data_IF_281523445853
#
_entry.id   IF_281523445853
#
_cell.length_a   1.000
_cell.length_b   1.000
_cell.length_c   1.000
_cell.angle_alpha   90.00
_cell.angle_beta   90.00
_cell.angle_gamma   90.00
#
_symmetry.space_group_name_H-M   'P 1'
#
loop_
_entity.id
_entity.type
_entity.pdbx_description
1 polymer ?
#
# COMPACT_ATOMS: atom_id res chain seq x y z
N UNK A 1 26.40 57.81 12.44
CA UNK A 1 24.93 57.05 12.73
C UNK A 1 24.83 55.80 12.56
N UNK A 2 25.48 55.20 13.39
CA UNK A 2 24.90 53.64 13.12
C UNK A 2 23.39 53.08 13.20
N UNK A 3 23.15 52.33 12.06
CA UNK A 3 21.41 51.89 12.33
C UNK A 3 21.70 50.66 12.54
N UNK A 4 21.43 49.94 14.03
CA UNK A 4 21.10 48.65 14.14
C UNK A 4 19.89 48.06 13.67
N UNK A 5 20.37 46.89 12.69
CA UNK A 5 19.59 45.53 12.15
C UNK A 5 18.72 44.90 13.17
N UNK A 6 17.65 44.70 13.07
CA UNK A 6 16.76 44.15 14.16
C UNK A 6 17.15 43.08 13.68
N UNK A 7 17.63 41.84 13.87
CA UNK A 7 17.15 40.12 13.48
C UNK A 7 15.63 39.68 14.32
N UNK A 8 15.04 39.81 13.13
CA UNK A 8 13.92 38.57 13.47
C UNK A 8 14.63 37.27 13.83
N UNK A 9 13.90 36.77 15.07
CA UNK A 9 14.11 35.12 15.32
C UNK A 9 12.96 34.40 14.76
N UNK A 10 13.59 33.23 14.15
CA UNK A 10 12.63 32.36 13.15
C UNK A 10 11.76 31.70 14.33
N UNK A 11 10.52 31.88 13.62
CA UNK A 11 9.50 30.58 14.18
C UNK A 11 9.52 29.70 13.78
N UNK A 12 9.50 28.89 14.92
CA UNK A 12 9.65 27.83 14.54
C UNK A 12 8.87 27.14 15.10
N UNK A 13 8.02 26.91 13.56
CA UNK A 13 6.03 26.08 13.68
C UNK A 13 6.09 24.86 14.61
N UNK A 14 5.74 24.52 16.21
CA UNK A 14 6.00 23.45 16.60
C UNK A 14 4.62 22.59 15.81
N UNK A 15 4.82 21.65 15.24
CA UNK A 15 3.96 20.79 14.83
C UNK A 15 3.65 19.82 15.94
N UNK A 16 2.50 20.38 16.63
CA UNK A 16 2.09 19.63 17.17
C UNK A 16 1.17 18.52 16.73
N UNK A 17 1.35 17.74 16.65
CA UNK A 17 0.51 16.20 16.17
C UNK A 17 0.16 15.93 17.23
N UNK A 18 -1.61 15.63 17.56
CA UNK A 18 -1.96 15.41 18.46
C UNK A 18 -2.22 14.22 18.77
N UNK A 19 -1.80 13.75 20.11
CA UNK A 19 -1.69 12.45 20.69
C UNK A 19 -2.82 11.52 20.42
N UNK A 20 -2.31 10.24 19.55
CA UNK A 20 -3.15 9.60 18.95
C UNK A 20 -3.53 8.54 20.06
N UNK A 21 -4.65 8.76 20.69
CA UNK A 21 -5.61 7.86 21.79
C UNK A 21 -5.14 6.54 21.56
N UNK A 22 -5.08 5.69 22.28
CA UNK A 22 -5.06 4.25 22.47
C UNK A 22 -6.30 3.58 21.80
N UNK A 23 -7.19 4.05 21.09
CA UNK A 23 -8.45 2.96 20.06
C UNK A 23 -7.11 1.62 20.37
N UNK A 24 -7.94 0.86 20.84
CA UNK A 24 -7.82 -0.80 20.46
C UNK A 24 -8.11 -0.59 19.19
N UNK A 25 -7.39 -0.57 18.11
CA UNK A 25 -7.31 -1.21 16.60
C UNK A 25 -7.41 -2.50 16.53
N UNK A 26 -8.04 -3.47 16.65
CA UNK A 26 -7.26 -4.49 16.02
C UNK A 26 -6.82 -4.37 14.36
N UNK A 27 -5.25 -4.51 14.55
CA UNK A 27 -4.60 -4.56 14.01
C UNK A 27 -3.94 -6.17 14.06
N UNK A 28 -3.63 -6.56 12.24
CA UNK A 28 -3.38 -7.62 11.82
C UNK A 28 -2.15 -7.24 11.62
N UNK A 29 -0.67 -8.10 12.11
CA UNK A 29 0.87 -7.98 10.83
C UNK A 29 0.95 -9.57 10.97
N UNK A 30 1.82 -9.74 9.41
CA UNK A 30 2.12 -10.86 9.00
C UNK A 30 2.86 -10.85 8.00
N UNK A 31 4.46 -11.73 7.51
CA UNK A 31 4.51 -11.47 7.03
C UNK A 31 4.66 -12.95 5.71
N UNK A 32 4.66 -12.42 4.19
CA UNK A 32 4.45 -12.79 3.09
C UNK A 32 6.16 -12.96 2.57
N UNK A 33 6.28 -14.48 2.49
CA UNK A 33 7.70 -14.69 1.69
C UNK A 33 7.17 -15.22 0.20
N UNK A 34 8.21 -14.97 -0.52
CA UNK A 34 8.10 -14.68 -1.87
C UNK A 34 8.76 -13.29 -2.87
N UNK A 35 8.87 -13.42 -4.01
CA UNK A 35 8.95 -12.04 -4.76
C UNK A 35 7.60 -11.81 -5.03
N UNK A 36 7.37 -10.18 -4.87
CA UNK A 36 6.38 -9.57 -5.09
C UNK A 36 6.28 -9.20 -6.55
N UNK A 37 4.97 -9.28 -7.03
CA UNK A 37 4.66 -9.36 -8.32
C UNK A 37 3.42 -8.36 -8.33
N UNK A 38 3.74 -6.88 -9.23
CA UNK A 38 3.39 -6.23 -9.50
C UNK A 38 2.06 -6.40 -10.61
N UNK A 39 1.08 -5.91 -10.24
CA UNK A 39 -0.37 -6.04 -10.87
C UNK A 39 -0.27 -5.59 -12.65
N UNK A 40 -0.59 -6.42 -13.36
CA UNK A 40 -0.02 -6.24 -14.46
C UNK A 40 -1.16 -4.83 -15.49
N UNK A 41 -0.63 -4.25 -16.15
CA UNK A 41 -1.48 -2.90 -17.00
C UNK A 41 -2.10 -3.29 -18.15
N UNK A 42 -3.77 -3.30 -18.21
CA UNK A 42 -4.26 -3.38 -19.21
C UNK A 42 -3.72 -2.08 -20.30
N UNK A 43 -3.21 -2.64 -21.97
CA UNK A 43 -3.03 -1.41 -22.74
C UNK A 43 -4.04 -1.62 -23.77
N UNK A 44 -4.57 -0.56 -24.10
CA UNK A 44 -5.24 -0.30 -25.23
C UNK A 44 -4.58 -0.66 -26.53
N UNK A 45 -4.54 -1.64 -28.11
CA UNK A 45 -4.26 -1.29 -28.79
C UNK A 45 -5.41 -1.39 -30.18
N UNK A 46 -5.25 -0.77 -31.07
CA UNK A 46 -6.45 -0.85 -32.39
C UNK A 46 -5.42 -1.89 -32.74
N UNK A 47 -6.92 -3.10 -33.61
CA UNK A 47 -6.15 -3.48 -34.26
C UNK A 47 -6.62 -3.40 -35.63
N UNK A 48 -5.34 -2.86 -36.34
CA UNK A 48 -5.08 -2.59 -38.10
C UNK A 48 -6.32 -3.32 -39.04
N UNK A 49 -6.15 -4.50 -38.37
CA UNK A 49 -7.23 -5.25 -39.53
C UNK A 49 -8.99 -4.92 -39.56
N UNK A 50 -8.83 -4.98 -38.41
CA UNK A 50 -10.40 -4.60 -37.64
C UNK A 50 -11.00 -3.18 -37.46
N UNK A 51 -10.01 -2.06 -36.85
CA UNK A 51 -10.38 -1.04 -36.58
C UNK A 51 -11.14 -0.76 -35.21
N UNK A 52 -11.09 -1.99 -34.64
CA UNK A 52 -11.26 -2.18 -33.11
C UNK A 52 -10.21 -2.09 -32.24
N UNK A 53 -10.74 -1.35 -30.77
CA UNK A 53 -9.83 -1.60 -29.92
C UNK A 53 -9.68 -2.98 -29.18
N UNK A 54 -9.25 -3.23 -28.96
CA UNK A 54 -8.62 -4.61 -27.92
C UNK A 54 -7.77 -4.50 -26.77
N UNK A 55 -8.11 -4.43 -26.08
CA UNK A 55 -7.35 -4.73 -25.03
C UNK A 55 -6.39 -5.86 -24.92
N UNK A 56 -5.16 -5.46 -24.64
CA UNK A 56 -4.39 -6.51 -24.37
C UNK A 56 -3.61 -5.94 -23.04
N UNK A 57 -3.47 -7.39 -22.37
CA UNK A 57 -3.24 -7.29 -20.69
C UNK A 57 -1.66 -7.15 -21.61
N UNK A 58 -1.09 -6.57 -20.63
CA UNK A 58 0.06 -6.10 -20.85
C UNK A 58 1.03 -7.43 -20.44
N UNK A 59 0.53 -8.12 -19.21
CA UNK A 59 1.47 -9.15 -18.84
C UNK A 59 1.77 -9.93 -19.65
N UNK A 60 3.28 -10.78 -20.10
CA UNK A 60 3.79 -11.63 -20.31
C UNK A 60 3.13 -12.80 -19.49
N UNK A 61 3.10 -14.39 -19.94
CA UNK A 61 2.76 -15.23 -19.09
C UNK A 61 3.84 -15.61 -17.99
N UNK A 62 4.98 -15.16 -17.85
CA UNK A 62 5.71 -15.33 -16.95
C UNK A 62 5.19 -14.13 -15.97
N UNK A 63 4.81 -13.47 -16.05
CA UNK A 63 4.05 -12.19 -15.06
C UNK A 63 3.01 -12.54 -14.75
N UNK A 64 1.93 -13.19 -15.46
CA UNK A 64 0.71 -13.56 -14.93
C UNK A 64 1.03 -14.92 -14.03
N UNK A 65 1.61 -15.34 -13.95
CA UNK A 65 2.53 -17.19 -13.00
C UNK A 65 3.31 -16.33 -11.54
N UNK A 66 3.87 -14.91 -11.93
CA UNK A 66 4.73 -14.82 -10.88
C UNK A 66 3.36 -13.74 -10.04
N UNK A 67 2.25 -12.94 -10.84
CA UNK A 67 1.40 -12.11 -10.24
C UNK A 67 0.44 -13.90 -9.34
N UNK A 68 0.15 -15.04 -9.93
CA UNK A 68 -0.59 -15.84 -9.31
C UNK A 68 0.08 -16.43 -8.29
N UNK A 69 1.10 -16.35 -8.46
CA UNK A 69 1.96 -16.77 -7.07
C UNK A 69 2.06 -15.73 -5.99
N UNK A 70 2.55 -14.79 -6.31
CA UNK A 70 1.97 -13.99 -5.28
C UNK A 70 1.01 -13.53 -4.51
N UNK A 71 -0.05 -13.57 -5.46
CA UNK A 71 -1.46 -13.17 -4.59
C UNK A 71 -1.94 -14.51 -3.67
N UNK A 72 -1.42 -15.54 -4.20
CA UNK A 72 -1.38 -17.37 -3.49
C UNK A 72 -0.67 -16.59 -1.95
N UNK A 73 0.93 -16.81 -2.15
CA UNK A 73 1.19 -16.36 -1.17
C UNK A 73 0.72 -15.68 0.20
N UNK A 74 0.02 -14.05 -0.41
CA UNK A 74 -0.57 -13.29 0.40
C UNK A 74 -1.92 -13.93 0.85
N UNK A 75 -2.85 -14.58 0.21
CA UNK A 75 -3.96 -15.41 0.73
C UNK A 75 -3.35 -16.32 1.29
N UNK A 76 -2.87 -17.09 1.36
CA UNK A 76 -2.83 -17.80 2.55
C UNK A 76 -1.70 -17.44 3.75
N UNK A 77 -0.77 -16.22 3.62
CA UNK A 77 -0.37 -15.82 4.81
C UNK A 77 -1.68 -15.16 5.39
N UNK A 78 -2.60 -14.24 4.69
CA UNK A 78 -3.66 -13.96 5.64
C UNK A 78 -4.93 -14.96 5.78
N UNK A 79 -4.79 -15.81 5.55
CA UNK A 79 -5.87 -16.97 6.08
C UNK A 79 -5.16 -17.52 7.33
N UNK A 80 -3.70 -17.53 7.37
CA UNK A 80 -3.08 -18.68 8.79
C UNK A 80 -3.41 -17.22 10.08
N UNK A 81 -3.48 -16.14 9.98
CA UNK A 81 -3.51 -15.31 11.18
C UNK A 81 -4.84 -14.32 10.87
N UNK A 82 -5.85 -14.64 10.39
CA UNK A 82 -7.50 -14.61 10.14
C UNK A 82 -8.27 -15.21 9.58
N UNK A 83 -9.26 -16.21 10.45
CA UNK A 83 -9.82 -17.24 10.67
C UNK A 83 -11.16 -16.78 10.03
N UNK A 84 -12.01 -15.49 10.79
CA UNK A 84 -12.83 -14.65 10.92
C UNK A 84 -13.53 -14.18 9.69
N UNK A 85 -14.54 -13.97 9.68
CA UNK A 85 -15.40 -13.33 8.51
C UNK A 85 -14.72 -12.10 8.53
N UNK A 86 -14.67 -11.54 6.85
CA UNK A 86 -13.70 -10.11 6.40
C UNK A 86 -14.38 -9.16 6.84
N UNK A 87 -13.42 -8.09 7.30
CA UNK A 87 -13.86 -6.86 7.81
C UNK A 87 -14.57 -5.82 7.06
N UNK A 88 -15.49 -5.32 7.72
CA UNK A 88 -16.14 -4.24 6.90
C UNK A 88 -15.80 -2.97 7.83
N UNK A 89 -16.18 -1.69 6.80
CA UNK A 89 -15.93 -0.33 7.17
C UNK A 89 -14.34 -0.01 7.02
N UNK A 90 -14.22 1.44 7.34
CA UNK A 90 -12.68 1.67 7.03
C UNK A 90 -11.61 1.01 7.18
N UNK A 91 -11.20 0.55 6.16
CA UNK A 91 -9.22 0.10 6.81
C UNK A 91 -8.23 0.88 6.30
N UNK A 92 -7.08 0.75 7.30
CA UNK A 92 -5.75 0.97 6.99
C UNK A 92 -5.31 -0.04 6.23
N UNK A 93 -3.96 0.40 5.13
CA UNK A 93 -3.28 -1.11 4.93
C UNK A 93 -2.16 -0.41 4.84
N UNK A 94 -0.61 -0.70 5.14
CA UNK A 94 0.77 -0.79 5.30
C UNK A 94 1.25 -2.19 5.00
N UNK A 95 2.05 -1.64 3.87
CA UNK A 95 2.49 -2.84 3.57
C UNK A 95 4.79 -2.21 3.07
N UNK A 96 5.32 -3.12 3.21
CA UNK A 96 6.43 -3.11 3.22
C UNK A 96 7.49 -3.90 2.08
N UNK A 97 7.41 -3.57 1.39
CA UNK A 97 7.75 -5.18 -0.06
C UNK A 97 9.09 -4.63 0.13
N UNK A 98 9.79 -6.10 0.60
CA UNK A 98 11.37 -6.39 0.22
C UNK A 98 11.76 -7.11 -1.10
N UNK A 99 12.42 -6.42 -2.24
CA UNK A 99 12.89 -6.75 -3.43
C UNK A 99 14.23 -7.00 -3.56
N UNK A 100 14.24 -7.97 -4.33
CA UNK A 100 15.60 -8.64 -4.46
C UNK A 100 16.73 -7.60 -4.88
N UNK A 101 17.83 -7.09 -4.83
CA UNK A 101 18.98 -6.44 -5.31
C UNK A 101 19.77 -6.93 -5.96
N UNK A 102 19.68 -6.32 -7.60
CA UNK A 102 20.73 -6.66 -8.19
C UNK A 102 22.02 -6.50 -8.05
N UNK A 103 22.74 -7.62 -8.25
CA UNK A 103 24.45 -7.40 -7.59
C UNK A 103 25.19 -6.00 -8.35
N UNK A 104 24.48 -5.59 -9.56
CA UNK A 104 25.32 -4.14 -9.83
C UNK A 104 24.28 -3.00 -9.15
N UNK A 105 23.71 -2.77 -8.33
CA UNK A 105 23.18 -1.77 -7.45
C UNK A 105 23.79 -1.27 -6.49
N UNK A 106 24.43 -0.52 -6.49
CA UNK A 106 24.96 0.24 -5.40
C UNK A 106 24.02 1.31 -4.76
N UNK A 107 22.82 1.83 -4.80
CA UNK A 107 21.71 2.73 -4.02
C UNK A 107 21.21 1.97 -3.05
N UNK A 108 21.26 2.55 -1.43
CA UNK A 108 20.33 2.23 -0.65
C UNK A 108 18.94 1.71 -0.72
N UNK A 109 18.14 2.39 -2.17
CA UNK A 109 16.60 2.24 -1.97
C UNK A 109 16.46 1.54 -3.25
N UNK A 110 15.30 0.77 -3.60
CA UNK A 110 14.63 0.42 -4.95
C UNK A 110 13.81 1.46 -5.78
N UNK A 111 14.88 2.60 -6.39
CA UNK A 111 13.76 3.40 -6.68
C UNK A 111 13.36 3.27 -8.32
N UNK A 112 13.66 1.71 -8.57
CA UNK A 112 13.23 1.50 -10.14
C UNK A 112 11.84 0.41 -10.04
N UNK A 113 11.67 0.14 -11.04
CA UNK A 113 10.70 -1.51 -11.06
C UNK A 113 11.20 -2.71 -10.30
N UNK A 114 9.96 -3.02 -9.37
CA UNK A 114 8.63 -3.20 -9.76
C UNK A 114 8.03 -1.77 -8.82
N UNK A 115 7.11 -0.95 -9.73
CA UNK A 115 6.45 -0.13 -9.19
C UNK A 115 5.51 -0.18 -8.44
N UNK A 116 5.79 0.84 -6.91
CA UNK A 116 5.18 0.34 -5.36
C UNK A 116 3.62 0.34 -5.17
N UNK A 117 3.04 1.17 -6.38
CA UNK A 117 1.69 1.41 -6.46
C UNK A 117 0.79 -0.45 -7.43
N UNK A 118 1.62 -0.56 -8.02
CA UNK A 118 1.12 -1.52 -8.99
C UNK A 118 1.24 -3.25 -7.69
N UNK A 119 2.58 -3.36 -6.61
CA UNK A 119 2.66 -3.93 -5.89
C UNK A 119 1.59 -4.01 -5.23
N UNK A 120 1.52 -2.76 -4.60
CA UNK A 120 0.12 -2.48 -3.46
C UNK A 120 -1.15 -2.79 -3.62
N UNK A 121 -1.87 -2.78 -5.19
CA UNK A 121 -2.29 -3.39 -5.47
C UNK A 121 -2.71 -4.51 -6.13
N UNK A 122 -1.67 -5.13 -6.47
CA UNK A 122 -1.59 -6.60 -6.69
C UNK A 122 -1.87 -7.13 -4.73
N UNK A 123 -1.49 -6.68 -3.69
CA UNK A 123 -1.37 -7.18 -2.56
C UNK A 123 -2.73 -7.09 -1.98
N UNK A 124 -3.67 -5.66 -2.24
CA UNK A 124 -4.93 -5.47 -1.26
C UNK A 124 -6.04 -6.54 -2.18
N UNK A 125 -5.67 -6.85 -3.42
CA UNK A 125 -6.82 -7.21 -4.54
C UNK A 125 -6.25 -8.71 -3.76
N UNK A 126 -5.14 -9.87 -3.27
CA UNK A 126 -4.88 -10.63 -2.80
C UNK A 126 -5.53 -10.91 -1.43
N UNK A 127 -6.03 -9.59 -0.68
CA UNK A 127 -6.22 -9.44 0.48
C UNK A 127 -7.97 -9.67 0.60
N UNK A 128 -8.60 -8.54 -0.56
CA UNK A 128 -9.71 -8.73 -0.67
C UNK A 128 -10.88 -10.37 -0.67
N UNK A 129 -11.64 -10.47 0.36
CA UNK A 129 -12.44 -11.51 0.52
C UNK A 129 -11.88 -12.07 1.34
N UNK A 130 -10.61 -11.93 2.53
CA UNK A 130 -9.97 -12.69 3.07
C UNK A 130 -9.62 -11.62 4.45
N UNK A 131 -9.16 -10.39 4.59
CA UNK A 131 -8.79 -9.74 5.33
C UNK A 131 -10.04 -8.41 5.57
N UNK A 132 -10.53 -8.10 4.71
CA UNK A 132 -11.40 -7.17 4.44
C UNK A 132 -12.64 -7.58 3.18
N UNK A 133 -14.01 -7.35 3.05
CA UNK A 133 -14.60 -7.24 1.91
C UNK A 133 -14.47 -6.77 0.14
N UNK A 134 -13.81 -5.53 0.81
CA UNK A 134 -13.47 -4.63 -0.74
C UNK A 134 -12.34 -3.88 -0.91
N UNK A 135 -11.77 -3.51 -1.76
CA UNK A 135 -10.72 -2.76 -1.60
C UNK A 135 -10.58 -1.41 -1.37
N UNK A 136 -11.89 -0.95 -1.71
CA UNK A 136 -12.14 0.36 -1.87
C UNK A 136 -13.29 0.95 -0.31
N UNK A 137 -12.37 -0.46 0.68
CA UNK A 137 -12.32 0.15 1.91
C UNK A 137 -11.33 1.01 2.84
N UNK A 138 -10.56 0.48 1.92
CA UNK A 138 -8.92 0.93 2.42
C UNK A 138 -8.55 2.63 2.06
N UNK A 139 -9.08 3.09 3.54
CA UNK A 139 -8.77 4.85 3.40
C UNK A 139 -7.59 5.28 3.56
N UNK A 140 -6.94 4.05 4.22
CA UNK A 140 -5.28 4.50 4.91
C UNK A 140 -4.52 3.91 3.77
N UNK A 141 -3.54 4.26 3.20
CA UNK A 141 -2.47 3.60 2.13
C UNK A 141 -1.12 3.78 2.50
N UNK A 142 -0.64 2.79 3.07
CA UNK A 142 0.81 3.14 3.06
C UNK A 142 2.11 2.31 2.55
N UNK A 143 2.40 2.48 1.37
CA UNK A 143 3.48 1.75 0.86
C UNK A 143 4.76 1.88 1.08
N UNK A 144 5.83 0.88 1.61
CA UNK A 144 7.19 1.08 0.81
C UNK A 144 8.32 0.03 0.36
N UNK A 145 9.42 0.31 0.05
CA UNK A 145 10.26 -0.55 -0.96
C UNK A 145 11.36 -0.48 0.06
N UNK A 146 11.76 -1.56 0.44
CA UNK A 146 13.23 -1.83 0.46
C UNK A 146 13.60 -2.83 -0.13
N UNK A 147 15.36 -3.20 -0.18
CA UNK A 147 15.86 -4.16 -0.72
C UNK A 147 15.80 -4.94 0.04
N UNK A 148 15.61 -6.71 0.16
CA UNK A 148 15.99 -7.61 1.10
C UNK A 148 17.63 -8.14 1.41
N UNK A 149 17.93 -8.26 2.61
CA UNK A 149 18.74 -8.92 3.16
C UNK A 149 18.40 -10.07 4.11
N UNK A 150 19.75 -10.47 4.71
CA UNK A 150 19.34 -11.90 5.37
C UNK A 150 18.18 -12.19 6.31
N UNK A 151 18.32 -10.64 6.95
CA UNK A 151 16.99 -10.56 7.90
C UNK A 151 15.46 -10.33 7.71
N UNK A 152 15.79 -9.85 6.41
CA UNK A 152 14.62 -9.30 5.38
C UNK A 152 14.59 -9.62 4.32
N UNK A 153 14.62 -11.03 4.18
CA UNK A 153 14.32 -11.82 2.71
C UNK A 153 13.09 -11.43 2.06
N UNK A 154 13.58 -11.71 0.62
CA UNK A 154 12.28 -11.49 -0.34
C UNK A 154 10.52 -11.26 -0.03
N UNK A 155 9.91 -10.52 0.00
CA UNK A 155 8.88 -10.71 0.50
C UNK A 155 7.78 -9.61 0.91
N UNK A 156 7.11 -9.06 1.69
CA UNK A 156 6.09 -8.08 2.42
C UNK A 156 6.30 -8.26 3.61
N UNK A 157 6.16 -6.97 4.56
CA UNK A 157 5.50 -7.41 5.82
C UNK A 157 4.11 -6.58 5.26
N UNK A 158 2.87 -7.15 6.00
CA UNK A 158 1.37 -6.49 5.54
C UNK A 158 1.04 -6.10 7.29
N UNK A 159 0.89 -5.18 7.47
CA UNK A 159 0.15 -4.82 8.71
C UNK A 159 -1.86 -4.27 8.15
N UNK A 160 -2.64 -4.81 8.59
CA UNK A 160 -4.04 -4.33 8.38
C UNK A 160 -4.47 -3.69 9.51
N UNK A 161 -5.24 -2.45 9.43
CA UNK A 161 -6.01 -2.37 10.69
C UNK A 161 -7.34 -1.73 10.82
N UNK A 162 -8.64 -1.99 11.53
CA UNK A 162 -9.78 -0.87 11.65
C UNK A 162 -9.74 0.16 11.89
N UNK A 163 -10.35 1.46 10.74
CA UNK A 163 -9.62 2.87 11.28
C UNK A 163 -11.32 3.18 12.01
N UNK A 164 -11.07 3.58 13.06
CA UNK A 164 -12.30 3.83 13.80
C UNK A 164 -12.83 5.80 13.53
N UNK A 165 -14.07 5.16 13.17
CA UNK A 165 -14.41 7.09 12.96
C UNK A 165 -14.60 7.79 14.21
N UNK A 166 -13.31 9.09 14.48
CA UNK A 166 -13.60 9.19 14.92
C UNK A 166 -14.45 10.60 14.91
N UNK A 167 -16.00 10.24 15.88
CA UNK A 167 -16.70 11.01 15.63
C UNK A 167 -16.38 12.56 15.79
N UNK A 168 -15.97 13.44 15.61
CA UNK A 168 -15.31 15.03 15.89
C UNK A 168 -16.45 15.54 16.42
N UNK A 169 -16.85 15.09 17.51
CA UNK A 169 -18.15 15.96 18.52
C UNK A 169 -17.75 17.40 18.13
N UNK A 170 -18.47 17.81 17.26
CA UNK A 170 -18.73 19.37 16.57
C UNK A 170 -18.82 19.88 15.18
N UNK A 171 -19.34 19.15 14.46
CA UNK A 171 -19.73 19.39 12.75
C UNK A 171 -21.51 19.45 12.94
N UNK A 172 -21.89 20.89 12.93
CA UNK A 172 -23.54 20.59 13.20
C UNK A 172 -23.85 20.10 11.75
N UNK A 173 -25.22 18.99 11.78
CA UNK A 173 -25.59 19.00 9.67
C UNK A 173 -26.04 20.17 9.18
N UNK A 174 -25.60 19.83 7.76
CA UNK A 174 -25.37 20.71 6.75
C UNK A 174 -27.00 20.35 6.26
N UNK A 175 -27.82 20.80 7.10
CA UNK A 175 -29.34 21.30 6.16
C UNK A 175 -28.57 21.74 5.00
N UNK A 176 -29.12 20.47 3.69
CA UNK A 176 -29.90 20.52 2.49
C UNK A 176 -31.16 21.42 2.09
N UNK A 177 -31.23 22.25 1.78
CA UNK A 177 -32.03 22.88 0.92
C UNK A 177 -32.72 21.67 -0.22
#
# INVERSE_FOLDING_TARGET
VRRAARGGAPVIATSTTPPVSAATYSRIGFRVTGQPAPKGSARAVIDRRTGKARLLASASRSNERAQTSWATAVGWAAKAVHRAAPWTGPIGLEVTFYVARPKSVRRALPEVKPDGDKLLRATADALTGILFVDDGQVTDWIARKRYATAEEPCGAWIEVWRVSETTTAGGEPVRSK
#
